data_IF_695975902178
#
_entry.id   IF_695975902178
#
_cell.length_a   1.000
_cell.length_b   1.000
_cell.length_c   1.000
_cell.angle_alpha   90.00
_cell.angle_beta   90.00
_cell.angle_gamma   90.00
#
_symmetry.space_group_name_H-M   'P 1'
#
loop_
_entity.id
_entity.type
_entity.pdbx_description
1 polymer ?
#
# COMPACT_ATOMS: atom_id res chain seq x y z
N UNK A 1 13.68 -25.11 3.91
CA UNK A 1 13.50 -25.60 2.35
C UNK A 1 14.61 -25.36 1.32
N UNK A 2 14.84 -26.39 0.18
CA UNK A 2 16.29 -25.65 -0.47
C UNK A 2 16.15 -24.30 -1.30
N UNK A 3 15.15 -24.44 -1.74
CA UNK A 3 15.10 -22.70 -2.63
C UNK A 3 14.87 -21.95 -1.45
N UNK A 4 15.11 -21.82 -0.33
CA UNK A 4 14.88 -20.74 0.65
C UNK A 4 16.70 -20.44 0.96
N UNK A 5 17.54 -21.14 0.79
CA UNK A 5 18.86 -20.92 0.70
C UNK A 5 19.53 -20.63 -0.04
N UNK A 6 19.40 -21.02 -1.54
CA UNK A 6 19.48 -20.14 -2.52
C UNK A 6 19.11 -18.31 -2.56
N UNK A 7 17.80 -18.34 -2.23
CA UNK A 7 17.36 -17.27 -2.53
C UNK A 7 18.19 -16.48 -1.18
N UNK A 8 18.29 -16.79 0.31
CA UNK A 8 19.63 -16.32 1.09
C UNK A 8 21.15 -15.77 0.63
N UNK A 9 21.54 -16.92 -0.65
CA UNK A 9 22.67 -16.38 -0.92
C UNK A 9 23.38 -15.39 -1.63
N UNK A 10 21.83 -15.94 -2.60
CA UNK A 10 21.40 -14.09 -3.70
C UNK A 10 21.51 -13.05 -3.11
N UNK A 11 20.58 -12.92 -2.13
CA UNK A 11 20.70 -11.44 -0.88
C UNK A 11 21.99 -11.33 -0.59
N UNK A 12 22.48 -12.08 -0.17
CA UNK A 12 24.48 -11.81 0.53
C UNK A 12 24.69 -11.24 -0.77
N UNK A 13 24.92 -12.22 -1.87
CA UNK A 13 25.55 -11.63 -2.91
C UNK A 13 25.14 -10.07 -3.50
N UNK A 14 23.61 -9.15 -3.19
CA UNK A 14 23.38 -8.46 -3.26
C UNK A 14 23.98 -7.76 -2.17
N UNK A 15 24.18 -7.68 -1.11
CA UNK A 15 25.01 -7.05 0.03
C UNK A 15 26.31 -6.73 -0.20
N UNK A 16 27.13 -7.99 -0.28
CA UNK A 16 28.57 -7.96 -0.84
C UNK A 16 28.68 -7.25 -1.65
N UNK A 17 28.37 -6.85 -2.72
CA UNK A 17 28.54 -6.15 -3.71
C UNK A 17 27.78 -4.45 -3.39
N UNK A 18 27.27 -4.38 -2.17
CA UNK A 18 27.02 -3.13 -2.42
C UNK A 18 25.58 -2.06 -2.61
N UNK A 19 24.75 -3.09 -3.63
CA UNK A 19 23.75 -3.11 -3.62
C UNK A 19 22.29 -3.19 -2.97
N UNK A 20 22.75 -3.81 -1.75
CA UNK A 20 21.74 -3.17 -0.44
C UNK A 20 22.36 -2.10 0.47
N UNK A 21 21.54 -1.64 1.10
CA UNK A 21 22.41 -0.88 2.65
C UNK A 21 22.82 -1.19 3.04
N UNK A 22 23.81 -1.09 3.54
CA UNK A 22 24.96 -1.61 4.58
C UNK A 22 24.30 -1.97 5.96
N UNK A 23 23.42 -0.82 6.71
CA UNK A 23 23.01 -1.08 8.01
C UNK A 23 20.78 -1.66 7.35
N UNK A 24 21.20 -2.19 6.38
CA UNK A 24 19.60 -2.69 5.87
C UNK A 24 18.85 -3.95 7.18
N UNK A 25 20.21 -4.51 7.76
CA UNK A 25 19.46 -5.80 8.62
C UNK A 25 19.00 -5.15 9.84
N UNK A 26 19.11 -3.61 9.88
CA UNK A 26 19.12 -3.16 11.96
C UNK A 26 17.74 -2.24 11.17
N UNK A 27 17.25 -2.19 9.78
CA UNK A 27 16.18 -1.32 9.36
C UNK A 27 15.22 -1.31 9.84
N UNK A 28 14.32 -0.98 10.24
CA UNK A 28 12.87 -0.64 10.80
C UNK A 28 11.79 -0.98 9.41
N UNK A 29 10.98 -1.20 9.50
CA UNK A 29 9.80 -1.86 8.60
C UNK A 29 9.65 -0.44 7.43
N UNK A 30 9.97 0.80 7.95
CA UNK A 30 10.05 1.65 7.37
C UNK A 30 11.28 2.60 6.54
N UNK A 31 12.44 1.67 7.37
CA UNK A 31 13.79 2.42 6.79
C UNK A 31 13.74 2.95 5.28
N UNK A 32 13.82 1.40 4.66
CA UNK A 32 13.77 1.15 3.27
C UNK A 32 13.32 2.30 2.51
N UNK A 33 11.77 2.47 2.88
CA UNK A 33 10.57 2.91 2.34
C UNK A 33 10.78 4.96 2.54
N UNK A 34 11.57 4.95 3.41
CA UNK A 34 12.01 6.64 3.80
C UNK A 34 13.62 7.16 3.10
N UNK A 35 14.16 5.81 3.57
CA UNK A 35 15.36 5.94 1.95
C UNK A 35 14.98 6.46 0.38
N UNK A 36 14.26 5.32 0.36
CA UNK A 36 13.65 5.77 -1.07
C UNK A 36 13.10 7.34 -1.42
N UNK A 37 12.09 7.90 -0.32
CA UNK A 37 11.56 8.57 -0.65
C UNK A 37 12.40 9.80 -0.41
N UNK A 38 13.43 9.79 0.11
CA UNK A 38 14.25 10.58 0.42
C UNK A 38 15.50 10.94 -1.05
N UNK A 39 14.93 10.34 -1.90
CA UNK A 39 16.25 9.77 -3.00
C UNK A 39 17.61 9.25 -2.94
N UNK A 40 17.67 8.96 -1.56
CA UNK A 40 19.15 7.74 -0.83
C UNK A 40 19.07 5.94 -1.50
N UNK A 41 18.02 5.98 -2.07
CA UNK A 41 17.87 4.57 -2.87
C UNK A 41 17.32 4.87 -3.86
N UNK A 42 17.52 3.93 -5.41
CA UNK A 42 17.18 3.82 -6.35
C UNK A 42 16.20 3.02 -6.58
N UNK A 43 15.90 1.53 -6.18
CA UNK A 43 14.86 0.36 -5.89
C UNK A 43 13.97 0.48 -3.97
N UNK A 44 12.82 0.52 -4.84
CA UNK A 44 11.87 0.26 -3.11
C UNK A 44 11.47 -1.52 -3.93
N UNK A 45 11.40 -2.01 -3.27
CA UNK A 45 9.98 -3.51 -2.86
C UNK A 45 9.23 -2.79 -2.16
N UNK A 46 7.98 -3.52 -2.34
CA UNK A 46 7.01 -3.25 -1.83
C UNK A 46 5.53 -3.22 -2.11
N UNK A 47 4.60 -2.97 -1.38
CA UNK A 47 3.13 -3.02 -2.06
C UNK A 47 2.93 -1.96 -3.14
N UNK A 48 2.06 -2.17 -4.25
CA UNK A 48 2.09 -1.48 -4.97
C UNK A 48 0.52 -0.90 -5.44
N UNK A 49 -0.28 -0.55 -4.70
CA UNK A 49 -1.36 -0.32 -4.54
C UNK A 49 -1.40 1.22 -5.21
N UNK A 50 -2.43 1.90 -6.06
CA UNK A 50 -2.49 2.98 -6.93
C UNK A 50 -2.82 3.81 -6.26
N UNK A 51 -3.15 4.28 -4.87
CA UNK A 51 -3.12 5.46 -3.63
C UNK A 51 -1.27 5.15 -3.35
N UNK A 52 -0.90 4.69 -3.10
CA UNK A 52 0.36 4.42 -2.51
C UNK A 52 1.27 5.10 -3.09
N UNK A 53 1.27 4.30 -4.95
CA UNK A 53 2.37 4.84 -6.07
C UNK A 53 2.38 6.43 -5.99
N UNK A 54 0.58 6.74 -6.18
CA UNK A 54 0.47 8.42 -6.16
C UNK A 54 1.34 8.94 -5.11
N UNK A 55 1.04 8.44 -4.01
CA UNK A 55 1.41 9.06 -2.32
C UNK A 55 3.13 9.06 -2.80
N UNK A 56 3.55 8.44 -3.38
CA UNK A 56 5.38 7.84 -3.73
C UNK A 56 5.61 8.63 -4.85
N UNK A 57 5.17 8.87 -5.69
CA UNK A 57 5.72 9.78 -6.87
C UNK A 57 5.56 11.55 -6.27
N UNK A 58 4.40 11.98 -5.72
CA UNK A 58 3.97 12.78 -5.14
C UNK A 58 5.13 13.30 -3.77
N UNK A 59 5.49 12.61 -2.98
CA UNK A 59 6.71 12.66 -2.13
C UNK A 59 7.96 12.65 -2.43
N UNK A 60 8.02 11.96 -3.77
CA UNK A 60 9.70 12.38 -4.47
C UNK A 60 9.60 13.30 -4.95
N UNK A 61 8.60 14.27 -5.75
CA UNK A 61 8.66 15.44 -6.68
C UNK A 61 8.70 16.30 -5.57
N UNK A 62 8.29 15.88 -4.07
CA UNK A 62 8.75 16.99 -3.09
C UNK A 62 10.07 17.09 -2.77
N UNK A 63 11.08 15.55 -2.67
CA UNK A 63 11.81 15.51 -1.67
C UNK A 63 13.12 15.74 -2.56
N UNK A 64 12.94 15.05 -3.81
CA UNK A 64 13.66 15.05 -5.02
C UNK A 64 14.25 16.41 -6.22
N UNK A 65 15.01 17.12 -6.02
CA UNK A 65 15.37 18.14 -6.81
C UNK A 65 14.82 17.17 -8.17
N UNK A 66 14.50 17.90 -9.45
CA UNK A 66 14.12 17.70 -10.59
C UNK A 66 13.18 16.42 -10.59
N UNK A 67 12.78 15.84 -9.70
CA UNK A 67 12.13 14.79 -9.88
C UNK A 67 10.49 15.18 -10.35
N UNK A 68 9.99 14.22 -10.87
CA UNK A 68 8.64 14.48 -11.76
C UNK A 68 7.56 12.99 -11.63
N UNK A 69 6.51 12.92 -11.44
CA UNK A 69 5.88 11.97 -11.49
C UNK A 69 6.05 10.66 -12.68
N UNK A 70 6.43 11.39 -13.44
CA UNK A 70 6.95 10.62 -14.72
C UNK A 70 8.99 9.82 -14.98
N UNK A 71 9.23 10.07 -13.60
CA UNK A 71 10.51 9.17 -13.27
C UNK A 71 10.00 7.90 -12.36
N UNK A 72 9.16 7.66 -12.36
CA UNK A 72 8.75 6.89 -11.44
C UNK A 72 8.41 5.30 -12.33
N UNK A 73 8.80 4.08 -12.03
CA UNK A 73 8.80 3.16 -13.06
C UNK A 73 8.52 2.33 -11.92
N UNK A 74 7.48 1.23 -12.16
CA UNK A 74 7.22 0.13 -12.03
C UNK A 74 7.81 -0.77 -12.77
N UNK A 75 8.58 -2.00 -11.90
CA UNK A 75 8.99 -3.31 -12.88
C UNK A 75 8.06 -4.01 -12.33
N UNK A 76 8.06 -5.27 -12.86
CA UNK A 76 7.26 -6.64 -12.54
C UNK A 76 8.46 -7.58 -12.43
N UNK A 77 8.98 -7.86 -11.57
CA UNK A 77 9.94 -9.14 -11.38
C UNK A 77 9.54 -10.63 -12.19
N UNK A 78 10.84 -10.64 -12.99
CA UNK A 78 10.45 -11.86 -14.07
C UNK A 78 11.70 -13.41 -13.29
N UNK A 79 11.07 -14.43 -13.13
CA UNK A 79 12.02 -15.67 -13.36
C UNK A 79 12.19 -15.91 -14.43
N UNK A 80 13.15 -17.18 -13.87
CA UNK A 80 14.37 -17.27 -14.66
C UNK A 80 13.21 -18.53 -16.11
N UNK A 81 12.33 -18.82 -15.79
CA UNK A 81 11.68 -19.29 -16.86
C UNK A 81 10.45 -18.50 -17.22
N UNK A 82 10.98 -16.99 -17.60
CA UNK A 82 10.45 -15.89 -18.29
C UNK A 82 8.82 -15.59 -17.75
N UNK A 83 8.26 -16.27 -16.56
CA UNK A 83 7.30 -16.15 -15.84
C UNK A 83 7.02 -15.02 -14.82
N UNK A 84 5.76 -14.34 -14.74
CA UNK A 84 5.73 -13.30 -13.49
C UNK A 84 5.17 -14.15 -12.34
N UNK A 85 5.29 -13.85 -11.39
CA UNK A 85 4.72 -14.63 -10.20
C UNK A 85 3.92 -12.85 -9.12
N UNK A 86 3.15 -13.20 -9.09
CA UNK A 86 2.50 -12.35 -8.56
C UNK A 86 1.51 -13.09 -7.16
N UNK A 87 1.72 -12.37 -5.78
CA UNK A 87 0.80 -12.80 -4.67
C UNK A 87 -1.14 -12.89 -5.39
N UNK A 88 -1.42 -14.07 -5.37
CA UNK A 88 -2.65 -13.81 -5.09
C UNK A 88 -3.32 -13.75 -4.11
N UNK A 89 -4.02 -12.16 -3.66
CA UNK A 89 -4.47 -11.67 -2.48
C UNK A 89 -5.70 -12.67 -2.51
N UNK A 90 -5.84 -12.66 -1.13
CA UNK A 90 -7.37 -13.35 -1.17
C UNK A 90 -8.22 -12.71 -1.12
N UNK A 91 -9.50 -13.00 -1.15
CA UNK A 91 -10.75 -11.75 -1.63
C UNK A 91 -11.36 -10.82 -0.48
N UNK A 92 -10.73 -11.18 0.85
CA UNK A 92 -10.77 -10.53 2.10
C UNK A 92 -9.07 -10.02 2.43
N UNK A 93 -9.15 -8.98 3.17
CA UNK A 93 -7.84 -8.27 3.43
C UNK A 93 -8.19 -8.18 5.01
N UNK A 94 -9.37 -8.74 6.05
CA UNK A 94 -9.59 -8.30 7.71
C UNK A 94 -11.19 -8.86 6.98
N UNK A 95 -11.06 -9.50 8.45
CA UNK A 95 -11.89 -9.74 9.15
C UNK A 95 -12.23 -9.04 10.63
N UNK A 96 -13.53 -8.92 11.13
CA UNK A 96 -13.85 -8.50 12.62
C UNK A 96 -14.38 -9.64 13.22
N UNK A 97 -13.65 -10.10 14.27
CA UNK A 97 -14.16 -11.55 15.10
C UNK A 97 -14.67 -10.84 16.86
N UNK A 98 -15.86 -11.42 16.80
CA UNK A 98 -16.07 -11.27 18.59
C UNK A 98 -15.98 -12.84 19.09
N UNK A 99 -15.67 -12.16 20.85
CA UNK A 99 -15.28 -13.10 21.70
C UNK A 99 -16.06 -14.22 21.90
N UNK A 100 -16.21 -15.42 22.10
CA UNK A 100 -17.23 -16.14 22.28
C UNK A 100 -18.24 -16.01 23.56
N UNK A 101 -17.68 -15.11 24.38
CA UNK A 101 -18.15 -14.49 25.32
C UNK A 101 -18.78 -12.97 25.18
N UNK A 102 -18.96 -12.52 23.95
CA UNK A 102 -19.45 -11.35 23.49
C UNK A 102 -21.37 -11.72 23.47
N UNK A 103 -21.86 -10.85 24.38
CA UNK A 103 -23.36 -10.58 24.44
C UNK A 103 -23.71 -10.36 22.82
N UNK A 104 -25.11 -11.25 22.66
CA UNK A 104 -25.46 -11.00 21.17
C UNK A 104 -26.15 -9.57 21.31
N UNK A 105 -26.55 -8.84 22.07
CA UNK A 105 -27.11 -7.71 21.69
C UNK A 105 -25.98 -6.72 21.42
N UNK A 106 -24.75 -7.12 22.14
CA UNK A 106 -23.46 -5.84 21.49
C UNK A 106 -22.96 -6.49 20.28
N UNK A 107 -22.85 -8.11 19.63
CA UNK A 107 -23.05 -8.25 18.45
C UNK A 107 -23.84 -7.64 17.29
N UNK A 108 -25.32 -7.91 17.65
CA UNK A 108 -26.35 -7.70 16.94
C UNK A 108 -26.28 -5.83 16.82
N UNK A 109 -25.75 -5.14 17.65
CA UNK A 109 -25.57 -3.58 17.52
C UNK A 109 -24.44 -2.82 16.88
N UNK A 110 -23.23 -4.09 16.99
CA UNK A 110 -22.04 -3.87 15.73
C UNK A 110 -22.29 -3.71 14.60
N UNK A 111 -23.32 -4.97 14.33
CA UNK A 111 -23.46 -5.72 13.06
C UNK A 111 -24.63 -4.78 12.30
N UNK A 112 -25.63 -3.64 13.05
CA UNK A 112 -26.29 -2.94 12.68
C UNK A 112 -25.70 -1.76 12.47
N UNK A 113 -24.12 -1.40 13.10
CA UNK A 113 -23.43 -0.22 12.64
C UNK A 113 -22.91 -0.33 11.18
N UNK A 114 -22.14 -1.69 11.24
CA UNK A 114 -21.39 -2.31 10.33
C UNK A 114 -22.15 -2.04 9.15
N UNK A 115 -23.73 -2.65 9.14
CA UNK A 115 -24.67 -2.20 7.51
C UNK A 115 -25.00 -0.95 7.47
N UNK A 116 -24.87 -0.17 8.71
CA UNK A 116 -25.89 1.34 8.09
C UNK A 116 -24.05 1.96 7.32
N UNK A 117 -22.72 1.66 7.76
CA UNK A 117 -21.63 1.88 7.19
C UNK A 117 -21.21 1.56 5.54
N UNK A 118 -22.03 0.50 5.10
CA UNK A 118 -22.14 0.05 3.65
C UNK A 118 -23.20 0.56 3.29
N UNK A 119 -24.07 1.45 3.75
CA UNK A 119 -25.15 2.66 2.85
C UNK A 119 -24.01 3.89 1.61
N UNK A 120 -24.76 3.86 0.92
CA UNK A 120 -23.66 4.57 -0.17
C UNK A 120 -23.54 6.15 0.56
N UNK A 121 -24.54 6.24 0.78
CA UNK A 121 -24.12 7.80 1.09
C UNK A 121 -23.41 8.03 2.93
N UNK A 122 -23.27 6.57 3.31
CA UNK A 122 -22.29 6.67 4.33
C UNK A 122 -20.72 6.18 4.06
N UNK A 123 -20.55 5.62 3.36
CA UNK A 123 -19.32 5.25 2.20
C UNK A 123 -18.78 6.51 1.44
N UNK A 124 -19.87 7.44 1.40
CA UNK A 124 -19.14 8.36 0.59
C UNK A 124 -18.91 9.96 1.87
N UNK A 125 -19.50 9.95 3.28
CA UNK A 125 -19.83 10.82 3.81
C UNK A 125 -18.07 10.33 4.84
N UNK A 126 -17.37 8.73 4.46
CA UNK A 126 -16.41 8.80 5.12
C UNK A 126 -15.27 8.72 4.63
N UNK A 127 -15.72 8.85 3.31
CA UNK A 127 -14.17 9.06 2.11
C UNK A 127 -14.07 10.11 2.00
N UNK A 128 -14.99 11.20 1.59
CA UNK A 128 -15.27 12.54 0.92
C UNK A 128 -15.61 13.45 2.12
N UNK A 129 -16.28 13.49 2.83
CA UNK A 129 -16.81 14.41 4.34
C UNK A 129 -18.35 14.78 3.37
N UNK A 130 -18.50 15.92 4.11
CA UNK A 130 -20.43 16.50 4.10
C UNK A 130 -20.43 16.70 2.41
N UNK A 131 -21.24 16.21 1.96
CA UNK A 131 -21.84 16.56 0.65
C UNK A 131 -22.41 17.75 0.64
N UNK A 132 -22.19 18.68 -0.62
CA UNK A 132 -22.44 19.88 -0.38
C UNK A 132 -21.67 21.12 0.27
N UNK A 133 -20.41 20.59 1.06
CA UNK A 133 -20.10 21.66 1.86
C UNK A 133 -18.42 21.02 1.31
N UNK A 134 -18.18 19.81 1.51
CA UNK A 134 -16.91 19.56 1.15
C UNK A 134 -16.26 18.82 -0.09
N UNK A 135 -17.52 18.25 -0.60
CA UNK A 135 -17.26 17.69 -2.42
C UNK A 135 -18.86 17.77 -2.53
N UNK A 136 -18.87 17.81 -4.27
CA UNK A 136 -20.48 17.47 -4.79
C UNK A 136 -19.91 16.53 -6.04
N UNK A 137 -21.02 16.20 -6.61
CA UNK A 137 -21.04 15.62 -8.57
C UNK A 137 -20.64 16.56 -9.11
N UNK A 138 -19.88 17.05 -10.00
CA UNK A 138 -20.07 17.52 -11.44
C UNK A 138 -21.10 16.83 -12.37
N UNK A 139 -21.09 17.77 -13.80
CA UNK A 139 -22.16 17.07 -14.47
C UNK A 139 -21.88 15.83 -15.11
N UNK A 140 -20.85 15.24 -15.02
CA UNK A 140 -20.25 14.04 -15.68
C UNK A 140 -20.40 13.03 -14.71
N UNK A 141 -20.52 13.28 -12.94
CA UNK A 141 -21.32 12.43 -12.08
C UNK A 141 -19.54 12.22 -11.38
N UNK A 142 -18.59 12.91 -11.87
CA UNK A 142 -17.37 12.82 -11.03
C UNK A 142 -17.57 12.91 -9.58
N UNK A 143 -16.52 12.89 -8.81
CA UNK A 143 -16.71 13.26 -7.42
C UNK A 143 -15.96 14.46 -7.46
N UNK A 144 -15.91 15.29 -7.37
CA UNK A 144 -14.88 16.68 -6.90
C UNK A 144 -14.88 17.62 -5.53
N UNK A 145 -13.92 17.70 -5.33
CA UNK A 145 -13.60 18.12 -4.09
C UNK A 145 -13.83 19.76 -4.15
N UNK A 146 -14.67 20.56 -2.79
CA UNK A 146 -14.72 21.25 -2.88
C UNK A 146 -13.31 22.54 -2.38
#
# INVERSE_FOLDING_TARGET
VPSSLEAIKQIKTLYDDGLLAMDSYNDSNNAGRERFLAGRSAVLYGNLGATILQTTARTLATNVEGFTEEDLGIICLEAPDGTFHVSQIDEWWAAFAFSANCRDEVMDRWLAVGNWLLEQEQIETYAYGVKGEDWDYDADGNVVLN
#
